data_IF_504939625314
#
_entry.id   IF_504939625314
#
_cell.length_a   1.000
_cell.length_b   1.000
_cell.length_c   1.000
_cell.angle_alpha   90.00
_cell.angle_beta   90.00
_cell.angle_gamma   90.00
#
_symmetry.space_group_name_H-M   'P 1'
#
loop_
_entity.id
_entity.type
_entity.pdbx_description
1 polymer ?
#
# COMPACT_ATOMS: atom_id res chain seq x y z
N UNK A 1 -18.30 12.69 -22.99
CA UNK A 1 -16.69 12.19 -22.91
C UNK A 1 -16.93 10.82 -22.17
N UNK A 2 -16.40 9.58 -22.20
CA UNK A 2 -16.69 8.60 -21.40
C UNK A 2 -15.23 8.40 -20.55
N UNK A 3 -15.47 9.11 -19.78
CA UNK A 3 -14.00 9.03 -18.97
C UNK A 3 -13.49 7.30 -18.74
N UNK A 4 -12.61 6.97 -19.01
CA UNK A 4 -11.83 5.48 -19.05
C UNK A 4 -11.43 5.56 -17.42
N UNK A 5 -11.89 4.47 -16.99
CA UNK A 5 -11.70 4.15 -15.49
C UNK A 5 -10.18 3.69 -15.95
N UNK A 6 -9.17 4.49 -14.79
CA UNK A 6 -7.67 4.37 -14.32
C UNK A 6 -7.32 3.24 -14.20
N UNK A 7 -6.18 2.54 -15.23
CA UNK A 7 -5.64 0.76 -14.71
C UNK A 7 -4.44 1.11 -13.31
N UNK A 8 -4.18 0.24 -12.64
CA UNK A 8 -3.30 0.26 -11.44
C UNK A 8 -2.36 -0.79 -11.82
N UNK A 9 -1.09 -0.05 -12.13
CA UNK A 9 0.34 -0.46 -12.71
C UNK A 9 1.29 -1.26 -11.16
N UNK A 10 1.31 -2.35 -10.48
CA UNK A 10 2.14 -2.86 -9.25
C UNK A 10 3.39 -2.79 -9.94
N UNK A 11 4.02 -2.33 -9.18
CA UNK A 11 5.50 -2.42 -8.91
C UNK A 11 5.62 -2.77 -7.67
N UNK A 12 7.52 -3.15 -7.47
CA UNK A 12 7.97 -3.80 -6.00
C UNK A 12 8.93 -2.99 -5.70
N UNK A 13 9.17 -2.13 -4.66
CA UNK A 13 10.52 -1.51 -4.03
C UNK A 13 11.05 -2.31 -3.19
N UNK A 14 12.26 -2.65 -3.95
CA UNK A 14 13.18 -4.03 -3.28
C UNK A 14 14.30 -2.88 -2.22
N UNK A 15 14.47 -1.45 -2.38
CA UNK A 15 15.54 -0.51 -2.02
C UNK A 15 14.98 -0.57 -0.85
N UNK A 16 14.48 -1.14 -0.31
CA UNK A 16 13.92 -0.26 1.69
C UNK A 16 14.38 -1.18 2.40
N UNK A 17 15.37 0.15 3.15
CA UNK A 17 16.50 -0.13 3.97
C UNK A 17 15.47 -0.72 5.20
N UNK A 18 14.20 -0.44 5.49
CA UNK A 18 13.82 -0.16 6.93
C UNK A 18 12.13 -0.31 6.58
N UNK A 19 11.02 -1.39 7.38
CA UNK A 19 9.91 -1.13 7.31
C UNK A 19 9.47 -0.35 8.74
N UNK A 20 8.21 0.32 8.50
CA UNK A 20 8.01 0.80 10.14
C UNK A 20 6.38 -0.16 10.59
N UNK A 21 6.78 -0.65 11.68
CA UNK A 21 5.95 -0.90 12.72
C UNK A 21 4.43 -0.25 12.11
N UNK A 22 3.49 -0.97 11.86
CA UNK A 22 1.95 -0.16 12.08
C UNK A 22 1.69 0.49 13.34
N UNK A 23 0.64 1.28 13.41
CA UNK A 23 0.02 1.81 14.11
C UNK A 23 -1.31 0.88 14.71
N UNK A 24 -1.53 0.92 15.81
CA UNK A 24 -2.83 -0.42 16.14
C UNK A 24 -3.51 0.22 17.26
N UNK A 25 -4.57 0.01 17.24
CA UNK A 25 -5.54 0.48 18.12
C UNK A 25 -6.94 -0.77 19.00
N UNK A 26 -6.70 -0.98 19.99
CA UNK A 26 -6.90 -2.03 20.59
C UNK A 26 -8.16 -1.68 21.29
N UNK A 27 -9.58 -2.62 20.96
CA UNK A 27 -11.07 -2.23 22.04
C UNK A 27 -11.59 -3.08 22.33
N UNK A 28 -11.96 -3.31 23.69
CA UNK A 28 -12.64 -3.95 24.28
C UNK A 28 -13.81 -3.12 25.47
N UNK A 29 -14.87 -4.23 25.60
CA UNK A 29 -15.71 -4.24 26.76
C UNK A 29 -15.31 -3.66 28.05
N UNK A 30 -13.89 -5.07 28.71
CA UNK A 30 -13.95 -5.08 29.70
C UNK A 30 -12.46 -4.08 30.04
N UNK A 31 -11.96 -4.00 31.05
CA UNK A 31 -10.45 -3.79 31.35
C UNK A 31 -9.06 -4.35 30.46
N UNK A 32 -8.13 -3.85 30.15
CA UNK A 32 -7.13 -4.70 29.43
C UNK A 32 -5.45 -4.00 30.05
N UNK A 33 -4.88 -4.60 29.76
CA UNK A 33 -3.47 -3.88 29.57
C UNK A 33 -3.06 -4.74 28.78
N UNK A 34 -2.23 -3.81 28.13
CA UNK A 34 -1.14 -4.44 27.02
C UNK A 34 0.67 -4.79 27.23
N UNK A 35 1.11 -5.73 27.43
CA UNK A 35 2.39 -5.60 27.70
C UNK A 35 3.51 -5.89 26.38
N UNK A 36 4.03 -4.71 25.83
CA UNK A 36 5.23 -4.65 24.50
C UNK A 36 6.17 -5.58 25.13
N UNK A 37 7.13 -6.55 24.09
CA UNK A 37 8.22 -7.26 24.34
C UNK A 37 8.33 -6.92 22.90
N UNK A 38 9.99 -6.51 22.89
CA UNK A 38 10.58 -5.85 21.59
C UNK A 38 12.17 -6.51 21.64
N UNK A 39 12.72 -7.76 21.21
CA UNK A 39 14.16 -7.93 21.21
C UNK A 39 14.81 -6.85 20.69
N UNK A 40 15.49 -6.32 21.78
CA UNK A 40 16.27 -4.89 21.28
C UNK A 40 15.82 -3.87 21.72
N UNK A 41 15.12 -3.35 22.07
CA UNK A 41 14.15 -1.95 22.07
C UNK A 41 14.16 -1.60 23.38
N UNK A 42 14.36 -1.27 24.33
CA UNK A 42 13.93 -1.06 26.00
C UNK A 42 12.63 -0.22 26.92
N UNK A 43 12.23 0.34 25.88
CA UNK A 43 11.14 1.24 25.65
C UNK A 43 10.14 1.03 24.30
N UNK A 44 9.49 0.57 24.47
CA UNK A 44 8.05 0.49 23.83
C UNK A 44 6.61 1.25 24.62
N UNK A 45 6.80 1.14 26.10
CA UNK A 45 6.19 1.67 26.53
C UNK A 45 5.53 3.06 26.01
N UNK A 46 6.49 4.00 25.76
CA UNK A 46 6.15 5.42 25.36
C UNK A 46 5.21 5.55 23.90
N UNK A 47 5.11 4.63 23.36
CA UNK A 47 4.43 4.61 21.79
C UNK A 47 2.61 4.24 22.39
N UNK A 48 2.44 3.76 23.48
CA UNK A 48 1.17 3.74 23.97
C UNK A 48 0.45 5.17 24.41
N UNK A 49 -0.72 5.11 24.12
CA UNK A 49 -1.75 6.69 24.00
C UNK A 49 -3.21 6.22 24.83
N UNK A 50 -3.66 6.80 25.66
CA UNK A 50 -5.05 6.36 26.29
C UNK A 50 -5.83 6.96 25.36
N UNK A 51 -5.38 8.76 25.10
CA UNK A 51 -6.20 9.29 24.04
C UNK A 51 -5.24 9.63 22.61
N UNK A 52 -5.98 10.15 21.59
CA UNK A 52 -5.68 9.89 20.26
C UNK A 52 -4.61 11.22 19.78
N UNK A 53 -4.59 12.20 21.20
CA UNK A 53 -3.32 12.68 20.90
C UNK A 53 -2.57 13.32 22.01
N UNK A 54 -2.01 12.50 23.27
CA UNK A 54 -1.38 12.64 24.69
C UNK A 54 -0.36 11.91 24.50
N UNK A 55 0.77 12.50 24.26
CA UNK A 55 1.95 11.80 24.28
C UNK A 55 2.51 12.03 26.07
N UNK A 56 1.09 11.27 27.24
CA UNK A 56 1.82 10.98 28.61
C UNK A 56 2.89 9.60 28.60
N UNK A 57 3.79 10.13 28.60
CA UNK A 57 4.86 9.31 29.28
C UNK A 57 4.52 8.56 30.75
N UNK A 58 3.10 7.84 30.92
CA UNK A 58 3.40 7.17 31.84
C UNK A 58 3.37 5.68 31.55
N UNK A 59 4.68 4.91 32.69
CA UNK A 59 4.86 3.19 32.61
C UNK A 59 3.64 2.24 32.67
N UNK A 60 3.38 1.53 31.87
CA UNK A 60 2.10 0.53 31.99
C UNK A 60 0.84 1.24 31.99
N UNK A 61 0.42 0.93 30.88
CA UNK A 61 -1.16 1.86 30.42
C UNK A 61 -1.71 1.04 31.24
N UNK A 62 -2.44 1.96 32.78
CA UNK A 62 -3.66 1.10 33.21
C UNK A 62 -4.54 1.44 32.64
N UNK A 63 -5.33 -0.15 32.99
CA UNK A 63 -6.81 -0.04 32.49
C UNK A 63 -7.23 0.58 31.78
N UNK A 64 -7.80 -0.03 30.38
CA UNK A 64 -8.32 0.71 29.52
C UNK A 64 -9.27 0.19 28.74
N UNK A 65 -10.56 0.48 28.38
CA UNK A 65 -11.12 0.12 27.42
C UNK A 65 -10.44 0.15 25.80
N UNK A 66 -9.90 1.22 25.96
CA UNK A 66 -9.53 1.43 24.03
C UNK A 66 -7.93 2.16 24.51
N UNK A 67 -6.99 1.25 23.43
CA UNK A 67 -5.30 1.83 23.72
C UNK A 67 -4.73 1.84 22.68
N UNK A 68 -4.23 2.66 22.27
CA UNK A 68 -3.64 3.20 21.25
C UNK A 68 -2.51 2.86 21.12
N UNK A 69 -1.27 2.64 20.04
CA UNK A 69 -0.01 2.42 19.88
C UNK A 69 0.33 2.87 18.65
N UNK A 70 1.16 4.05 19.08
CA UNK A 70 1.33 4.94 17.65
C UNK A 70 2.88 5.25 17.85
N UNK A 71 3.84 4.11 17.22
CA UNK A 71 4.61 4.29 16.51
C UNK A 71 5.06 5.14 15.36
N UNK A 72 4.32 5.77 15.01
CA UNK A 72 4.51 6.63 14.04
C UNK A 72 5.78 6.89 12.94
N UNK A 73 6.22 5.94 12.94
CA UNK A 73 7.53 5.03 12.21
C UNK A 73 8.63 5.25 12.87
N UNK A 74 8.78 5.31 13.84
CA UNK A 74 10.00 5.31 14.94
C UNK A 74 10.38 4.31 15.28
N UNK A 75 9.51 3.10 14.88
CA UNK A 75 9.73 1.81 15.29
C UNK A 75 9.65 1.13 13.64
N UNK A 76 10.99 0.15 13.32
CA UNK A 76 11.44 -0.03 11.96
C UNK A 76 11.77 -1.72 11.88
N UNK A 77 11.55 -2.30 11.19
CA UNK A 77 11.91 -3.83 11.15
C UNK A 77 12.96 -3.55 10.10
N UNK A 78 14.55 -3.82 10.32
CA UNK A 78 15.74 -3.51 9.71
C UNK A 78 15.85 -4.92 8.75
N UNK A 79 16.29 -4.73 7.50
CA UNK A 79 16.80 -5.69 6.85
C UNK A 79 18.10 -6.46 6.97
N UNK A 80 18.34 -5.86 8.40
CA UNK A 80 20.06 -6.58 9.10
C UNK A 80 20.43 -8.27 9.51
N UNK A 81 21.17 -8.37 9.27
CA UNK A 81 21.16 -9.64 9.17
C UNK A 81 21.96 -9.74 10.48
N UNK A 82 21.26 -9.54 11.26
CA UNK A 82 21.32 -9.83 13.25
C UNK A 82 20.85 -11.27 12.97
N UNK A 83 21.52 -12.27 13.82
CA UNK A 83 21.34 -13.14 14.25
C UNK A 83 19.84 -13.68 14.74
N UNK A 84 18.88 -12.79 15.04
CA UNK A 84 17.47 -12.92 16.05
C UNK A 84 16.94 -12.00 14.87
N UNK A 85 15.75 -12.22 14.16
CA UNK A 85 14.32 -11.53 13.89
C UNK A 85 14.15 -10.55 14.64
N UNK A 86 13.85 -9.15 14.16
CA UNK A 86 13.19 -8.14 15.64
C UNK A 86 11.67 -8.63 15.20
N UNK A 87 11.73 -9.66 16.56
CA UNK A 87 9.47 -9.62 16.59
C UNK A 87 9.13 -8.99 17.72
N UNK A 88 8.16 -8.08 17.01
CA UNK A 88 7.57 -6.98 17.93
C UNK A 88 6.28 -8.00 19.17
N UNK A 89 6.54 -8.11 19.71
CA UNK A 89 5.29 -9.44 20.68
C UNK A 89 4.74 -8.41 21.91
N UNK A 90 3.27 -8.28 21.13
CA UNK A 90 1.97 -8.06 22.60
C UNK A 90 1.77 -8.51 23.48
N UNK A 91 1.40 -8.71 24.65
CA UNK A 91 1.07 -9.13 25.37
C UNK A 91 0.08 -8.87 25.92
N UNK A 92 -1.20 -9.08 25.71
CA UNK A 92 -2.57 -8.82 26.35
C UNK A 92 -2.89 -9.80 27.65
N UNK A 93 -3.57 -8.50 28.66
CA UNK A 93 -4.30 -9.12 30.57
C UNK A 93 -5.14 -8.60 30.30
N UNK A 94 -5.71 -9.64 30.80
CA UNK A 94 -7.42 -8.98 31.23
C UNK A 94 -6.92 -8.77 32.70
N UNK A 95 -7.80 -7.35 32.80
CA UNK A 95 -7.42 -7.51 34.64
C UNK A 95 -8.97 -6.51 35.40
N UNK A 96 -10.15 -7.06 34.40
CA UNK A 96 -11.13 -7.10 34.98
C UNK A 96 -11.97 -7.93 35.85
N UNK A 97 -12.28 -7.95 37.29
CA UNK A 97 -12.71 -9.26 37.83
C UNK A 97 -13.80 -9.44 37.65
N UNK A 98 -15.05 -9.16 36.60
CA UNK A 98 -15.58 -10.13 36.11
C UNK A 98 -15.44 -10.49 34.98
N UNK A 99 -14.58 -10.91 34.23
CA UNK A 99 -13.91 -11.57 33.74
C UNK A 99 -13.78 -12.96 33.94
N UNK A 100 -13.89 -13.64 33.56
CA UNK A 100 -13.88 -15.11 33.54
C UNK A 100 -13.98 -15.74 32.10
N UNK A 101 -13.07 -16.33 31.76
CA UNK A 101 -12.10 -17.34 30.75
C UNK A 101 -12.63 -18.49 30.19
N UNK A 102 -13.57 -19.08 31.35
CA UNK A 102 -14.65 -20.40 30.65
C UNK A 102 -15.80 -19.86 29.68
N UNK A 103 -16.22 -18.74 30.11
CA UNK A 103 -17.75 -18.35 29.83
C UNK A 103 -17.44 -16.71 29.18
N UNK A 104 -16.48 -15.96 28.61
CA UNK A 104 -16.58 -14.93 27.98
C UNK A 104 -16.42 -15.54 26.73
N UNK A 105 -17.20 -14.59 25.86
CA UNK A 105 -17.10 -15.39 24.17
C UNK A 105 -16.55 -13.89 23.31
N UNK A 106 -16.59 -12.91 24.54
CA UNK A 106 -16.18 -11.49 23.64
C UNK A 106 -14.25 -11.10 23.25
N UNK A 107 -14.74 -10.51 22.12
CA UNK A 107 -13.01 -10.48 21.77
C UNK A 107 -12.64 -9.05 21.89
N UNK A 108 -11.27 -9.19 21.86
CA UNK A 108 -10.38 -7.73 22.14
C UNK A 108 -10.48 -7.23 20.20
N UNK A 109 -10.44 -6.49 20.27
CA UNK A 109 -10.74 -5.59 18.52
C UNK A 109 -9.96 -4.92 17.91
N UNK A 110 -8.81 -5.40 17.36
CA UNK A 110 -7.68 -4.79 16.21
C UNK A 110 -7.52 -4.28 15.12
N UNK A 111 -7.45 -2.66 15.33
CA UNK A 111 -7.35 -2.25 14.02
C UNK A 111 -6.11 -1.89 13.98
N UNK A 112 -5.17 -2.16 12.87
CA UNK A 112 -3.85 -2.13 12.20
C UNK A 112 -3.71 -1.54 11.02
N UNK A 113 -3.41 0.05 10.73
CA UNK A 113 -2.90 0.71 9.98
C UNK A 113 -1.38 0.90 10.02
N UNK A 114 -1.36 2.06 8.56
CA UNK A 114 -0.13 2.41 8.07
C UNK A 114 0.50 3.49 8.87
N UNK A 115 1.42 3.57 9.36
CA UNK A 115 2.49 4.94 10.50
C UNK A 115 1.88 6.26 9.96
N UNK A 116 1.66 6.34 8.47
CA UNK A 116 1.64 7.92 8.07
C UNK A 116 0.00 8.24 7.59
N UNK A 117 -0.49 7.35 8.37
CA UNK A 117 -2.01 6.95 7.66
C UNK A 117 -2.78 8.44 8.27
N UNK A 118 -2.39 8.82 9.82
CA UNK A 118 -2.91 10.05 10.51
C UNK A 118 -2.61 11.49 10.18
N UNK A 119 -1.70 11.19 9.23
CA UNK A 119 -1.16 12.77 8.51
C UNK A 119 -2.23 12.95 7.65
N UNK A 120 -2.91 12.68 6.77
CA UNK A 120 -3.90 12.62 5.63
C UNK A 120 -5.21 13.01 6.36
N UNK A 121 -4.80 14.73 5.96
CA UNK A 121 -6.41 15.16 6.16
C UNK A 121 -7.76 15.37 5.51
N UNK A 122 -7.83 14.39 4.38
CA UNK A 122 -8.89 14.45 2.56
C UNK A 122 -7.92 13.17 2.06
N UNK A 123 -8.48 11.91 2.73
CA UNK A 123 -7.84 10.78 1.83
C UNK A 123 -9.07 10.22 1.31
N UNK A 124 -8.69 9.66 -0.11
CA UNK A 124 -9.29 8.98 -0.71
C UNK A 124 -10.49 7.51 -0.25
N UNK A 125 -11.64 7.25 -0.63
CA UNK A 125 -12.28 6.41 0.21
C UNK A 125 -12.01 5.04 -0.42
N UNK A 126 -11.32 5.03 -0.90
CA UNK A 126 -10.82 3.50 -1.29
C UNK A 126 -9.25 3.12 0.09
N UNK A 127 -8.78 4.08 0.40
CA UNK A 127 -8.02 4.16 1.61
C UNK A 127 -8.72 3.68 3.14
N UNK A 128 -9.61 3.83 2.99
CA UNK A 128 -11.20 3.82 4.02
C UNK A 128 -11.49 2.34 4.55
N UNK A 129 -11.25 1.88 3.00
CA UNK A 129 -11.54 0.38 2.85
C UNK A 129 -10.20 -0.59 3.20
N UNK A 130 -8.94 -0.07 3.02
CA UNK A 130 -8.23 -1.10 3.54
C UNK A 130 -7.99 -1.14 5.27
N UNK A 131 -8.40 0.26 5.42
CA UNK A 131 -8.83 0.14 7.10
C UNK A 131 -9.52 -0.85 7.93
N UNK A 132 -10.55 -0.96 6.89
CA UNK A 132 -12.21 -1.56 7.40
C UNK A 132 -11.57 -3.27 7.28
N UNK A 133 -10.42 -3.87 6.14
CA UNK A 133 -10.14 -4.79 6.19
C UNK A 133 -8.98 -5.35 7.29
N UNK A 134 -8.61 -4.39 7.55
CA UNK A 134 -7.52 -4.30 8.76
C UNK A 134 -7.89 -4.68 9.98
N UNK A 135 -9.00 -5.05 10.16
CA UNK A 135 -9.96 -5.17 11.35
C UNK A 135 -9.96 -6.68 12.00
N UNK A 136 -9.72 -6.65 13.50
CA UNK A 136 -9.49 -8.57 13.50
C UNK A 136 -9.81 -8.36 15.01
N UNK A 137 -10.73 -9.33 15.37
CA UNK A 137 -11.06 -10.10 16.89
C UNK A 137 -10.34 -11.06 17.26
N UNK A 138 -9.39 -10.69 17.88
CA UNK A 138 -8.82 -11.89 19.10
C UNK A 138 -9.69 -12.32 19.67
N UNK A 139 -10.11 -13.66 20.06
CA UNK A 139 -10.67 -14.57 21.07
C UNK A 139 -10.05 -15.23 21.79
N UNK A 140 -10.10 -15.17 22.74
CA UNK A 140 -9.30 -16.36 23.85
C UNK A 140 -9.51 -17.70 23.58
N UNK A 141 -8.52 -18.68 23.60
CA UNK A 141 -8.20 -19.97 23.57
C UNK A 141 -8.37 -20.47 24.87
N UNK A 142 -8.43 -21.58 24.81
CA UNK A 142 -8.96 -22.56 26.02
C UNK A 142 -7.48 -22.32 26.95
N UNK A 143 -7.43 -21.95 28.17
CA UNK A 143 -6.53 -21.60 28.75
C UNK A 143 -5.06 -20.71 28.62
N UNK A 144 -5.66 -19.96 27.53
CA UNK A 144 -4.80 -18.48 26.49
C UNK A 144 -3.70 -19.19 25.98
N UNK A 145 -3.90 -20.07 25.10
CA UNK A 145 -3.04 -20.63 24.46
C UNK A 145 -2.94 -19.85 23.06
N UNK A 146 -3.73 -18.87 22.52
CA UNK A 146 -4.01 -18.39 21.64
C UNK A 146 -2.95 -17.49 21.10
N UNK A 147 -1.76 -17.28 20.74
CA UNK A 147 -0.85 -16.57 19.83
C UNK A 147 -1.15 -16.06 18.42
N UNK A 148 -1.30 -15.02 18.25
CA UNK A 148 -1.55 -14.27 16.87
C UNK A 148 -0.79 -14.00 16.55
N UNK A 149 -0.20 -14.58 15.04
CA UNK A 149 0.30 -13.89 14.06
C UNK A 149 -0.21 -12.79 12.89
N UNK A 150 0.32 -11.63 13.13
CA UNK A 150 -0.11 -10.74 12.36
C UNK A 150 1.13 -10.10 11.58
N UNK A 151 0.86 -10.24 9.86
CA UNK A 151 1.26 -10.16 8.63
C UNK A 151 1.38 -8.89 8.16
N UNK A 152 1.84 -8.22 8.04
CA UNK A 152 1.76 -7.01 6.76
C UNK A 152 2.35 -6.78 5.73
N UNK A 153 1.77 -6.24 4.71
CA UNK A 153 2.49 -5.76 3.61
C UNK A 153 2.59 -4.27 3.89
N UNK A 154 3.23 -3.20 3.17
CA UNK A 154 2.91 -1.42 2.93
C UNK A 154 3.01 -1.40 1.52
N UNK A 155 1.67 -0.96 1.22
CA UNK A 155 1.68 -0.29 -0.13
C UNK A 155 2.04 1.24 0.19
N UNK A 156 2.07 1.85 -1.17
CA UNK A 156 2.17 3.26 -1.92
C UNK A 156 1.48 3.38 -2.88
N UNK A 157 0.21 4.18 -2.91
CA UNK A 157 -0.07 4.42 -3.95
C UNK A 157 -0.30 5.64 -4.32
N UNK A 158 0.16 5.87 -5.76
CA UNK A 158 0.45 6.93 -6.12
C UNK A 158 -0.66 7.67 -7.27
N UNK A 159 -1.60 7.97 -7.22
CA UNK A 159 -2.97 8.50 -7.72
C UNK A 159 -2.47 9.79 -9.36
N UNK A 160 -2.66 9.59 -10.21
CA UNK A 160 -2.01 10.45 -11.57
C UNK A 160 -2.90 11.99 -11.15
N UNK A 161 -2.21 13.05 -11.35
CA UNK A 161 -2.94 14.17 -11.76
C UNK A 161 -4.30 14.13 -12.76
N UNK A 162 -4.97 14.47 -12.59
CA UNK A 162 -6.34 14.42 -13.44
C UNK A 162 -5.97 15.84 -14.30
N UNK A 163 -4.95 16.37 -14.66
CA UNK A 163 -4.82 17.47 -15.08
C UNK A 163 -5.14 17.57 -16.72
N UNK A 164 -5.08 18.33 -17.54
CA UNK A 164 -5.63 18.72 -19.01
C UNK A 164 -4.35 17.89 -19.49
N UNK A 165 -3.21 18.64 -19.11
CA UNK A 165 -1.58 17.60 -20.12
C UNK A 165 -1.97 16.54 -19.85
N UNK A 166 -2.37 15.91 -18.63
CA UNK A 166 -2.08 14.32 -18.86
C UNK A 166 -3.27 13.63 -19.50
N UNK A 167 -4.35 14.31 -19.56
CA UNK A 167 -5.47 13.75 -20.32
C UNK A 167 -4.75 13.89 -21.97
N UNK A 168 -4.37 14.73 -22.50
CA UNK A 168 -3.57 14.84 -23.84
C UNK A 168 -2.53 13.56 -23.97
N UNK A 169 -1.69 13.19 -23.24
CA UNK A 169 -0.87 12.50 -23.17
C UNK A 169 0.29 12.75 -22.40
N UNK A 170 0.48 14.11 -21.68
CA UNK A 170 1.60 14.64 -21.09
C UNK A 170 2.07 13.56 -19.84
N UNK A 171 3.31 13.25 -19.64
CA UNK A 171 3.57 12.42 -18.47
C UNK A 171 3.12 12.92 -17.01
N UNK A 172 2.42 12.30 -16.36
CA UNK A 172 1.47 12.76 -15.07
C UNK A 172 2.56 13.10 -14.24
N UNK A 173 2.27 13.82 -12.94
CA UNK A 173 2.70 14.27 -11.96
C UNK A 173 2.01 13.12 -10.87
N UNK A 174 2.78 12.64 -9.96
CA UNK A 174 2.47 11.41 -8.92
C UNK A 174 2.02 12.10 -7.67
N UNK A 175 3.74 13.39 -7.28
CA UNK A 175 3.68 14.04 -5.89
C UNK A 175 3.00 14.49 -5.01
N UNK A 176 1.90 14.74 -5.71
CA UNK A 176 0.48 15.47 -5.14
C UNK A 176 -0.13 14.44 -4.19
N UNK A 177 -0.04 13.12 -5.28
CA UNK A 177 -1.58 12.50 -4.00
C UNK A 177 -1.07 11.16 -4.19
N UNK A 178 0.11 11.03 -3.13
CA UNK A 178 0.68 9.86 -2.64
C UNK A 178 0.24 9.33 -1.07
N UNK A 179 -0.22 8.15 -1.01
CA UNK A 179 -0.80 7.33 -0.26
C UNK A 179 -0.04 6.55 0.47
N UNK A 180 -0.01 6.19 1.92
CA UNK A 180 0.33 4.94 2.54
C UNK A 180 -0.38 4.43 3.18
N UNK A 181 -0.43 2.90 3.08
CA UNK A 181 -1.53 2.62 3.70
C UNK A 181 -0.88 0.36 3.82
N UNK A 182 -1.56 -0.30 4.85
CA UNK A 182 -1.09 -1.23 4.66
C UNK A 182 -2.03 -2.48 4.58
N UNK A 183 -1.27 -3.64 4.22
CA UNK A 183 -2.69 -4.67 4.11
C UNK A 183 -2.14 -5.83 5.05
N UNK A 184 -2.60 -6.31 5.48
CA UNK A 184 -2.62 -7.53 6.61
C UNK A 184 -3.38 -8.44 6.73
N UNK A 185 -2.93 -9.28 7.29
CA UNK A 185 -3.35 -10.62 7.73
C UNK A 185 -3.25 -11.69 9.06
N UNK A 186 -4.20 -11.81 9.91
CA UNK A 186 -3.95 -12.81 11.08
C UNK A 186 -3.80 -14.17 11.15
N UNK A 187 -2.81 -15.00 12.52
CA UNK A 187 -3.28 -15.50 11.65
C UNK A 187 -3.14 -16.80 13.06
N UNK A 188 -3.83 -17.36 13.63
CA UNK A 188 -4.05 -18.37 15.05
C UNK A 188 -3.32 -19.16 15.23
N UNK A 189 -1.99 -19.53 15.91
CA UNK A 189 -1.31 -20.38 16.09
C UNK A 189 -1.13 -20.59 17.67
N UNK A 190 -2.31 -22.11 18.22
CA UNK A 190 -2.12 -22.62 19.53
C UNK A 190 -0.39 -22.52 19.80
N UNK A 191 -0.64 -21.93 20.74
CA UNK A 191 1.18 -22.09 21.66
C UNK A 191 1.05 -22.97 22.95
N UNK A 192 1.71 -24.04 22.66
CA UNK A 192 1.57 -25.29 23.43
C UNK A 192 2.15 -25.48 25.12
N UNK A 193 2.53 -23.88 25.18
CA UNK A 193 3.11 -23.41 26.79
C UNK A 193 2.11 -22.85 26.96
N UNK A 194 1.52 -23.17 28.78
CA UNK A 194 0.57 -22.28 28.98
C UNK A 194 1.34 -21.19 29.61
N UNK A 195 0.99 -20.19 29.53
CA UNK A 195 1.16 -18.75 30.26
C UNK A 195 0.61 -19.17 31.52
N UNK A 196 1.47 -18.92 32.67
CA UNK A 196 1.12 -19.21 34.35
C UNK A 196 0.55 -18.15 34.83
N UNK A 197 0.46 -16.95 33.83
CA UNK A 197 -0.43 -15.95 34.25
C UNK A 197 -1.93 -15.84 34.30
N UNK A 198 -2.60 -15.90 35.39
CA UNK A 198 -4.61 -16.13 34.97
C UNK A 198 -5.41 -14.77 34.51
N UNK A 199 -4.44 -13.81 34.50
CA UNK A 199 -4.42 -12.77 33.63
C UNK A 199 -4.16 -12.93 32.08
N UNK A 200 -3.53 -13.97 31.47
CA UNK A 200 -2.97 -13.72 30.13
C UNK A 200 -4.39 -13.81 29.21
N UNK A 201 -4.46 -13.00 28.29
CA UNK A 201 -5.54 -13.31 27.21
C UNK A 201 -5.38 -13.41 26.14
N UNK A 202 -4.03 -13.29 25.24
CA UNK A 202 -3.20 -13.60 24.15
C UNK A 202 -1.86 -12.97 23.98
N UNK A 203 -1.44 -13.40 22.65
CA UNK A 203 -0.11 -13.00 22.35
C UNK A 203 -0.44 -12.59 20.85
N UNK A 204 0.29 -11.40 20.69
CA UNK A 204 0.32 -11.05 19.43
C UNK A 204 1.64 -10.46 18.57
N UNK A 205 2.16 -11.14 18.03
CA UNK A 205 3.37 -11.18 17.23
C UNK A 205 3.13 -10.15 16.15
N UNK A 206 3.46 -9.37 15.55
CA UNK A 206 3.97 -8.44 14.61
C UNK A 206 4.99 -8.70 13.45
N UNK A 207 4.65 -9.00 12.17
CA UNK A 207 6.06 -8.94 11.28
C UNK A 207 5.59 -8.85 10.05
N UNK A 208 6.67 -8.20 8.69
CA UNK A 208 6.29 -7.85 7.77
C UNK A 208 6.15 -9.43 7.49
N UNK A 209 5.21 -9.45 5.88
CA UNK A 209 5.35 -10.37 4.94
C UNK A 209 6.30 -10.43 4.31
N UNK A 210 7.08 -9.09 3.48
CA UNK A 210 8.12 -8.93 2.90
C UNK A 210 8.95 -7.55 3.21
N UNK A 211 9.91 -7.65 3.26
CA UNK A 211 10.47 -6.41 3.28
C UNK A 211 10.45 -5.27 2.39
N UNK A 212 9.48 -5.42 1.07
CA UNK A 212 9.62 -4.54 -0.02
C UNK A 212 8.71 -3.87 0.21
N UNK A 213 8.07 -2.70 -0.44
CA UNK A 213 6.80 -1.67 -0.09
C UNK A 213 6.64 -1.71 -2.10
N UNK A 214 4.64 -2.38 -1.70
CA UNK A 214 4.27 -2.46 -2.99
C UNK A 214 3.79 -1.18 -3.44
N UNK A 215 4.51 -1.01 -4.45
CA UNK A 215 3.76 0.40 -5.44
C UNK A 215 3.14 0.20 -6.64
N UNK A 216 1.78 1.23 -6.36
CA UNK A 216 0.44 1.05 -6.46
C UNK A 216 0.53 2.66 -7.90
N UNK A 217 0.70 2.40 -8.77
CA UNK A 217 0.52 3.58 -9.71
C UNK A 217 -0.32 3.40 -10.48
N UNK A 218 -0.76 4.72 -10.57
CA UNK A 218 -2.52 4.73 -11.46
C UNK A 218 -1.55 5.28 -12.63
N UNK A 219 -2.19 4.47 -13.78
CA UNK A 219 -1.99 4.87 -15.24
C UNK A 219 -3.11 4.32 -16.30
N UNK A 220 -3.15 5.83 -16.95
CA UNK A 220 -4.11 5.27 -18.27
C UNK A 220 -3.60 4.35 -19.08
N UNK A 221 -5.25 4.08 -19.62
CA UNK A 221 -4.89 2.90 -20.82
C UNK A 221 -4.82 3.31 -21.94
N UNK A 222 -5.35 4.63 -22.22
CA UNK A 222 -5.34 5.40 -23.55
C UNK A 222 -5.15 7.07 -22.79
N UNK A 223 -4.25 7.49 -23.88
CA UNK A 223 -4.42 8.62 -24.08
C UNK A 223 -5.17 9.25 -24.88
N UNK A 224 -5.56 11.03 -25.53
CA UNK A 224 -6.19 11.36 -26.60
C UNK A 224 -4.72 11.42 -27.45
N UNK A 225 -3.78 11.49 -27.33
CA UNK A 225 -2.54 11.40 -28.49
C UNK A 225 -2.78 9.57 -29.11
N UNK A 226 -3.10 8.85 -28.06
CA UNK A 226 -3.08 7.34 -29.01
C UNK A 226 -4.29 7.31 -29.70
N UNK A 227 -5.21 7.77 -29.19
CA UNK A 227 -6.70 7.37 -30.06
C UNK A 227 -6.60 8.55 -31.35
N UNK A 228 -6.22 9.40 -31.13
CA UNK A 228 -5.69 10.27 -32.93
C UNK A 228 -4.44 9.56 -33.29
N UNK A 229 -3.63 8.77 -32.81
CA UNK A 229 -2.75 8.38 -33.80
C UNK A 229 -2.93 7.01 -33.95
N UNK A 230 -3.97 6.17 -33.42
CA UNK A 230 -4.84 4.51 -34.03
C UNK A 230 -5.61 5.17 -35.17
N UNK A 231 -6.36 6.51 -35.16
CA UNK A 231 -7.32 7.22 -36.13
C UNK A 231 -6.66 7.01 -37.18
N UNK A 232 -5.09 7.87 -37.26
CA UNK A 232 -4.77 8.01 -38.17
C UNK A 232 -3.77 7.32 -38.88
N UNK A 233 -3.14 6.34 -37.94
CA UNK A 233 -2.83 4.94 -38.76
C UNK A 233 -3.60 4.49 -39.71
N UNK A 234 -5.23 4.18 -39.26
CA UNK A 234 -6.42 3.66 -39.77
C UNK A 234 -6.47 4.67 -41.04
N UNK A 235 -6.63 5.57 -40.65
CA UNK A 235 -7.07 6.40 -41.90
C UNK A 235 -5.76 6.44 -42.89
N UNK A 236 -4.47 6.06 -42.69
CA UNK A 236 -3.24 6.23 -43.18
C UNK A 236 -3.13 4.92 -44.21
N UNK A 237 -3.65 3.88 -43.77
CA UNK A 237 -3.72 2.73 -44.19
C UNK A 237 -4.79 2.44 -45.34
N UNK A 238 -6.11 3.15 -44.76
CA UNK A 238 -7.32 2.92 -45.71
C UNK A 238 -6.86 3.81 -47.06
N UNK A 239 -6.14 5.07 -46.84
CA UNK A 239 -5.83 5.55 -47.87
C UNK A 239 -4.66 5.13 -48.66
N UNK A 240 -3.56 4.47 -48.15
CA UNK A 240 -2.65 3.58 -49.05
C UNK A 240 -2.99 2.21 -49.53
N UNK A 241 -4.43 1.86 -48.83
CA UNK A 241 -4.76 0.80 -49.76
C UNK A 241 -6.02 1.14 -50.83
N UNK A 242 -6.31 2.40 -50.99
CA UNK A 242 -6.99 3.24 -51.53
C UNK A 242 -6.36 3.42 -52.96
N UNK A 243 -5.57 3.99 -52.11
CA UNK A 243 -4.35 4.52 -53.93
C UNK A 243 -3.38 3.15 -54.72
N UNK A 244 -3.23 2.26 -54.06
CA UNK A 244 -2.63 0.79 -54.24
C UNK A 244 -3.75 0.18 -55.32
N UNK A 245 -5.01 0.10 -54.77
CA UNK A 245 -5.59 -1.06 -55.21
C UNK A 245 -6.43 -0.17 -56.38
N UNK A 246 -6.49 1.09 -55.91
CA UNK A 246 -7.47 2.08 -57.23
C UNK A 246 -6.65 2.60 -58.38
N UNK A 247 -5.32 2.12 -58.14
CA UNK A 247 -4.03 2.97 -59.11
C UNK A 247 -4.58 4.27 -60.05
N UNK A 248 -5.15 5.18 -59.04
CA UNK A 248 -5.22 6.60 -60.05
C UNK A 248 -4.27 6.68 -60.37
N UNK A 249 -4.09 7.31 -61.64
CA UNK A 249 -3.26 7.87 -61.72
C UNK A 249 -2.81 8.98 -61.36
N UNK A 250 -2.57 9.35 -60.23
CA UNK A 250 -1.45 10.43 -59.43
C UNK A 250 -0.83 10.72 -60.17
N UNK A 251 -0.99 11.96 -61.02
CA UNK A 251 -0.36 12.67 -61.90
C UNK A 251 0.79 13.55 -61.71
N UNK A 252 1.53 13.16 -61.27
CA UNK A 252 2.41 13.37 -60.06
C UNK A 252 3.61 11.63 -59.83
N UNK A 253 3.98 11.48 -60.88
CA UNK A 253 4.94 10.11 -60.33
C UNK A 253 6.08 10.85 -58.77
N UNK A 254 6.27 10.35 -57.48
CA UNK A 254 6.63 10.86 -56.87
C UNK A 254 8.40 10.67 -57.27
N UNK A 255 9.15 9.92 -58.29
CA UNK A 255 10.14 10.02 -58.94
C UNK A 255 10.22 10.85 -59.92
N UNK A 256 9.68 11.43 -60.44
CA UNK A 256 9.68 12.80 -61.61
C UNK A 256 10.53 13.80 -61.45
N UNK A 257 10.24 13.98 -59.94
CA UNK A 257 11.47 15.54 -59.79
C UNK A 257 12.46 14.69 -59.58
N UNK A 258 13.16 13.96 -58.85
CA UNK A 258 14.47 13.43 -58.75
C UNK A 258 15.06 13.18 -60.29
N UNK A 259 14.34 12.25 -61.08
CA UNK A 259 14.58 12.23 -62.14
C UNK A 259 14.89 13.36 -63.14
N UNK A 260 13.94 14.41 -63.01
CA UNK A 260 14.15 15.78 -63.72
C UNK A 260 15.58 16.38 -63.33
N UNK A 261 15.76 16.11 -62.12
CA UNK A 261 17.28 16.84 -61.01
C UNK A 261 18.32 16.33 -62.03
N UNK A 262 18.26 15.07 -62.04
CA UNK A 262 19.57 13.76 -62.41
C UNK A 262 19.60 14.16 -63.77
N UNK A 263 18.70 14.37 -64.70
CA UNK A 263 19.25 14.48 -66.19
C UNK A 263 19.39 16.03 -66.13
N UNK A 264 19.39 16.99 -65.46
CA UNK A 264 19.69 18.28 -65.86
C UNK A 264 21.20 18.23 -65.72
N UNK A 265 21.54 17.81 -64.44
CA UNK A 265 23.22 18.24 -63.87
C UNK A 265 23.85 17.18 -64.64
N UNK A 266 23.65 15.97 -65.66
CA UNK A 266 23.74 15.77 -67.15
C UNK A 266 24.30 16.60 -67.62
N UNK A 267 23.40 17.18 -68.65
CA UNK A 267 22.79 18.12 -69.75
C UNK A 267 24.23 18.93 -69.59
N UNK A 268 24.03 19.80 -68.09
CA UNK A 268 24.70 21.11 -68.14
C UNK A 268 27.11 20.72 -68.12
N UNK A 269 27.02 19.25 -68.08
CA UNK A 269 28.60 18.68 -68.04
C UNK A 269 28.91 18.44 -69.69
N UNK A 270 27.65 18.64 -70.36
CA UNK A 270 28.34 18.78 -72.31
C UNK A 270 28.54 20.28 -72.48
N UNK A 271 28.90 20.84 -72.31
CA UNK A 271 29.18 22.32 -73.17
C UNK A 271 30.73 22.74 -72.79
#
# INVERSE_FOLDING_TARGET
MIEEEPSIKISYDKNVNSLPLPNFYFTWDKHFRIRCNITYFPDCNKYFSNDRLNNSIYNNVRFSRHIWFLPNGTLTFNDTPTAFPINFLFELYVNDTTYNSSIETRNINIIAFDSEFLKYKNQPRYIDLFNTQNHYYLTQGRDGENYYYLKYRRKERQDMDHSFFTKIGFTPKYYVNTYHYIESGIQIIPYPRRNSDPNFFAGLYVNPWTMMVELEKEQKSRNIIDVLGISSAIYGLMLGLYLFLFRKKLSGEPYGLIYKQYYKEESEKII
#
